data_IF_404340576654
#
_entry.id   IF_404340576654
#
_cell.length_a   1.000
_cell.length_b   1.000
_cell.length_c   1.000
_cell.angle_alpha   90.00
_cell.angle_beta   90.00
_cell.angle_gamma   90.00
#
_symmetry.space_group_name_H-M   'P 1'
#
loop_
_entity.id
_entity.type
_entity.pdbx_description
1 polymer ?
#
# COMPACT_ATOMS: atom_id res chain seq x y z
N UNK A 1 -20.88 -36.19 49.92
CA UNK A 1 -20.61 -37.31 49.83
C UNK A 1 -20.06 -38.03 48.37
N UNK A 2 -19.20 -37.99 47.87
CA UNK A 2 -18.53 -39.04 46.54
C UNK A 2 -19.04 -37.94 44.98
N UNK A 3 -17.74 -38.09 44.30
CA UNK A 3 -16.36 -38.53 43.87
C UNK A 3 -16.70 -39.61 43.15
N UNK A 4 -17.00 -39.28 42.35
CA UNK A 4 -17.25 -40.37 41.06
C UNK A 4 -16.33 -39.94 40.01
N UNK A 5 -14.65 -40.53 39.95
CA UNK A 5 -13.73 -40.63 39.49
C UNK A 5 -14.31 -41.17 37.84
N UNK A 6 -14.26 -41.08 36.65
CA UNK A 6 -14.27 -41.80 35.74
C UNK A 6 -12.87 -42.26 35.10
N UNK A 7 -12.95 -43.63 35.04
CA UNK A 7 -11.49 -44.44 34.81
C UNK A 7 -11.06 -44.03 33.26
N UNK A 8 -9.68 -43.90 33.30
CA UNK A 8 -9.14 -43.45 31.64
C UNK A 8 -8.61 -44.90 31.33
N UNK A 9 -8.91 -45.62 30.64
CA UNK A 9 -8.51 -46.67 29.86
C UNK A 9 -7.43 -46.02 28.92
N UNK A 10 -5.93 -47.28 29.23
CA UNK A 10 -5.04 -47.31 28.53
C UNK A 10 -5.15 -47.39 27.33
N UNK A 11 -4.23 -46.58 25.95
CA UNK A 11 -4.66 -46.56 24.44
C UNK A 11 -3.28 -47.33 24.94
N UNK A 12 -2.89 -48.74 24.03
CA UNK A 12 -2.13 -50.18 23.63
C UNK A 12 -1.58 -49.41 22.24
N UNK A 13 0.14 -49.43 22.09
CA UNK A 13 0.77 -49.12 21.47
C UNK A 13 0.77 -50.03 20.41
N UNK A 14 0.19 -49.82 18.93
CA UNK A 14 0.48 -50.63 18.23
C UNK A 14 1.88 -50.37 17.46
N UNK A 15 2.36 -52.16 17.63
CA UNK A 15 3.89 -52.26 16.53
C UNK A 15 3.18 -51.94 15.66
N UNK A 16 3.75 -51.81 14.24
CA UNK A 16 3.88 -51.77 12.93
C UNK A 16 5.13 -52.20 12.45
N UNK A 17 5.32 -53.72 12.01
CA UNK A 17 6.19 -54.54 11.35
C UNK A 17 6.43 -53.87 9.84
N UNK A 18 7.39 -53.24 9.21
CA UNK A 18 7.66 -52.65 7.90
C UNK A 18 9.06 -53.60 7.26
N UNK A 19 8.63 -54.96 7.10
CA UNK A 19 9.44 -55.90 6.22
C UNK A 19 9.67 -55.54 4.57
N UNK A 20 10.29 -55.02 4.07
CA UNK A 20 10.60 -55.71 2.98
C UNK A 20 10.53 -54.63 1.82
N UNK A 21 11.27 -53.70 1.15
CA UNK A 21 12.31 -54.02 -0.40
C UNK A 21 13.45 -53.43 0.03
N UNK A 22 14.31 -54.37 -0.33
CA UNK A 22 15.66 -54.22 -0.80
C UNK A 22 15.94 -53.18 -1.82
N UNK A 23 17.64 -52.96 -1.26
CA UNK A 23 18.40 -52.21 -1.87
C UNK A 23 19.27 -52.66 -3.00
N UNK A 24 19.86 -51.97 -4.24
CA UNK A 24 20.94 -52.05 -4.19
C UNK A 24 22.14 -50.71 -4.69
N UNK A 25 22.83 -50.26 -3.65
CA UNK A 25 24.47 -50.14 -3.17
C UNK A 25 24.95 -48.92 -4.54
N UNK A 26 25.59 -48.28 -3.71
CA UNK A 26 26.67 -47.44 -3.94
C UNK A 26 27.27 -46.42 -2.80
N UNK A 27 28.07 -47.61 -2.39
CA UNK A 27 29.13 -47.24 -1.86
C UNK A 27 29.62 -45.69 -0.61
N UNK A 28 29.44 -46.04 0.48
CA UNK A 28 30.09 -45.40 1.73
C UNK A 28 31.82 -45.40 1.27
N UNK A 29 32.92 -44.36 1.02
CA UNK A 29 34.13 -44.10 1.87
C UNK A 29 33.38 -42.69 2.86
N UNK A 30 33.64 -42.67 4.06
CA UNK A 30 33.51 -41.73 4.55
C UNK A 30 34.74 -41.04 4.67
N UNK A 31 35.13 -39.99 4.03
CA UNK A 31 36.33 -39.20 4.70
C UNK A 31 35.41 -38.11 5.20
N UNK A 32 35.93 -38.20 7.02
CA UNK A 32 36.19 -36.40 7.84
C UNK A 32 36.40 -35.43 7.13
N UNK A 33 35.41 -34.66 7.41
CA UNK A 33 35.64 -32.77 7.84
C UNK A 33 34.34 -32.18 8.66
N UNK A 34 33.98 -32.47 9.95
CA UNK A 34 33.30 -31.81 10.60
C UNK A 34 33.32 -30.20 10.51
N UNK A 35 32.50 -29.17 9.88
CA UNK A 35 32.24 -28.10 9.87
C UNK A 35 32.31 -27.55 11.25
N UNK A 36 32.57 -26.35 12.03
CA UNK A 36 32.38 -25.93 13.14
C UNK A 36 31.89 -24.48 12.52
N UNK A 37 30.32 -24.08 12.53
CA UNK A 37 29.72 -22.99 12.79
C UNK A 37 30.80 -22.46 13.62
N UNK A 38 31.04 -20.74 12.32
CA UNK A 38 32.25 -19.62 13.54
C UNK A 38 31.71 -18.26 12.38
N UNK A 39 30.16 -18.05 12.70
CA UNK A 39 29.52 -16.79 12.06
C UNK A 39 29.88 -16.02 13.50
N UNK A 40 29.72 -15.93 14.66
CA UNK A 40 30.01 -14.69 15.61
C UNK A 40 31.55 -14.55 16.25
N UNK A 41 32.74 -14.83 15.71
CA UNK A 41 33.94 -14.92 16.44
C UNK A 41 34.47 -13.51 15.42
N UNK A 42 33.72 -13.01 14.11
CA UNK A 42 34.03 -12.10 13.32
C UNK A 42 33.80 -10.92 13.49
N UNK A 43 33.06 -10.53 14.50
CA UNK A 43 32.32 -9.07 15.01
C UNK A 43 33.30 -8.85 16.31
N UNK A 44 33.80 -9.78 17.08
CA UNK A 44 34.40 -9.45 18.06
C UNK A 44 36.23 -8.56 18.02
N UNK A 45 36.85 -9.51 16.95
CA UNK A 45 38.23 -9.61 16.60
C UNK A 45 38.31 -7.86 16.05
N UNK A 46 37.71 -7.26 15.00
CA UNK A 46 37.40 -6.19 14.36
C UNK A 46 37.35 -4.92 15.47
N UNK A 47 36.33 -5.02 16.36
CA UNK A 47 36.54 -4.32 17.86
C UNK A 47 37.89 -3.95 18.33
N UNK A 48 38.70 -4.86 18.82
CA UNK A 48 40.09 -5.01 20.15
C UNK A 48 41.10 -4.64 19.19
N UNK A 49 40.67 -4.46 17.63
CA UNK A 49 42.27 -4.12 16.83
C UNK A 49 42.39 -2.88 16.80
N UNK A 50 42.09 -2.14 16.27
CA UNK A 50 41.52 -0.20 16.76
C UNK A 50 42.34 0.34 17.45
N UNK A 51 42.00 -0.59 19.24
CA UNK A 51 42.60 0.11 20.45
C UNK A 51 43.73 -0.17 20.60
N UNK A 52 44.50 -1.34 20.23
CA UNK A 52 45.86 -1.77 20.33
C UNK A 52 46.91 -0.85 19.42
N UNK A 53 46.35 -0.62 18.03
CA UNK A 53 47.51 0.40 17.82
C UNK A 53 47.11 2.23 18.01
N UNK A 54 46.01 2.18 18.64
CA UNK A 54 46.25 3.55 19.07
C UNK A 54 47.04 3.76 20.17
N UNK A 55 47.26 2.77 21.25
CA UNK A 55 48.48 2.81 22.14
C UNK A 55 49.31 2.73 22.22
N UNK A 56 50.24 1.99 21.12
CA UNK A 56 51.09 1.98 20.92
C UNK A 56 51.93 2.72 20.14
N UNK A 57 51.00 3.51 19.78
CA UNK A 57 51.57 4.86 18.79
C UNK A 57 52.05 5.86 19.32
N UNK A 58 51.59 6.31 20.96
CA UNK A 58 51.70 7.16 21.55
C UNK A 58 53.08 6.96 22.57
N UNK A 59 53.21 5.81 22.57
CA UNK A 59 54.64 5.25 23.61
C UNK A 59 55.53 5.64 22.51
N UNK A 60 55.84 5.10 21.48
CA UNK A 60 57.29 5.39 20.47
C UNK A 60 57.49 6.89 20.09
N UNK A 61 56.65 8.09 20.46
CA UNK A 61 56.99 9.22 20.59
C UNK A 61 57.43 9.53 21.71
N UNK A 62 56.98 8.98 22.32
CA UNK A 62 57.49 9.23 24.16
C UNK A 62 59.53 8.81 24.40
N UNK A 63 59.95 7.80 23.68
CA UNK A 63 61.10 6.83 23.77
C UNK A 63 61.77 7.88 22.64
N UNK A 64 61.79 8.35 21.70
CA UNK A 64 61.90 9.03 20.90
C UNK A 64 62.63 10.07 21.41
N UNK A 65 61.69 11.09 21.73
CA UNK A 65 61.91 12.77 22.11
C UNK A 65 63.28 12.55 23.41
N UNK A 66 63.29 11.43 24.32
CA UNK A 66 64.58 11.48 25.23
C UNK A 66 65.87 11.07 24.89
N UNK A 67 66.13 10.76 24.05
CA UNK A 67 67.52 10.34 23.16
C UNK A 67 68.78 11.51 22.34
N UNK A 68 67.83 12.50 22.30
CA UNK A 68 68.66 13.67 21.25
C UNK A 68 68.72 14.67 23.17
N UNK A 69 69.77 14.27 23.12
CA UNK A 69 70.69 15.45 24.16
C UNK A 69 72.10 14.93 24.69
N UNK A 70 72.98 15.25 23.51
CA UNK A 70 74.51 15.63 23.89
C UNK A 70 75.48 14.35 24.12
N UNK A 71 76.47 14.26 23.31
CA UNK A 71 78.33 14.59 23.58
C UNK A 71 78.80 14.89 22.90
N UNK A 72 79.95 15.88 23.17
CA UNK A 72 81.11 16.34 22.33
C UNK A 72 81.77 15.12 22.19
N UNK A 73 83.02 15.22 21.02
CA UNK A 73 83.98 14.94 20.75
C UNK A 73 85.33 13.98 21.80
N UNK A 74 86.11 13.07 21.00
CA UNK A 74 87.30 13.00 21.39
C UNK A 74 87.98 12.44 19.75
N UNK A 75 89.05 12.93 19.70
CA UNK A 75 89.90 12.82 18.43
C UNK A 75 90.92 11.82 18.72
N UNK A 76 91.31 11.15 17.94
CA UNK A 76 92.89 10.49 17.70
C UNK A 76 92.64 9.18 16.65
N UNK A 77 92.44 8.91 15.39
CA UNK A 77 93.63 8.94 14.31
C UNK A 77 93.62 7.35 14.15
N UNK A 78 93.66 7.18 12.90
CA UNK A 78 95.33 7.25 11.50
C UNK A 78 94.83 6.67 10.33
N UNK A 79 95.43 7.31 9.33
CA UNK A 79 95.41 6.62 7.47
C UNK A 79 94.51 5.94 7.37
N UNK A 80 93.92 5.88 5.91
CA UNK A 80 94.45 5.73 4.56
C UNK A 80 93.86 6.63 3.58
N UNK A 81 94.47 7.53 2.84
CA UNK A 81 94.06 8.08 1.81
C UNK A 81 93.79 7.47 0.61
N UNK A 82 92.33 7.12 -0.36
CA UNK A 82 92.10 7.69 -1.53
C UNK A 82 90.66 8.76 -1.63
N UNK A 83 90.83 9.61 -2.66
CA UNK A 83 89.47 10.34 -2.73
C UNK A 83 88.38 9.97 -3.45
N UNK A 84 87.41 9.87 -2.79
CA UNK A 84 86.32 9.95 -3.32
C UNK A 84 85.40 11.54 -3.36
N UNK A 85 85.62 12.05 -4.09
CA UNK A 85 84.38 13.48 -4.22
C UNK A 85 83.45 13.21 -4.09
N UNK A 86 83.53 13.17 -2.36
CA UNK A 86 81.65 13.55 -2.01
C UNK A 86 81.64 15.31 -2.34
N UNK A 87 80.62 15.27 -3.44
CA UNK A 87 80.17 16.86 -3.51
C UNK A 87 78.81 16.76 -1.94
N UNK A 88 78.98 17.16 -1.36
CA UNK A 88 77.74 17.32 -0.02
C UNK A 88 76.88 18.53 -1.17
N UNK A 89 75.78 17.69 -1.41
CA UNK A 89 75.03 17.86 -1.98
C UNK A 89 74.37 18.86 -0.65
N UNK A 90 74.82 19.90 -0.57
CA UNK A 90 74.33 21.27 0.00
C UNK A 90 72.65 21.65 -0.09
N UNK A 91 71.73 21.12 0.35
CA UNK A 91 70.61 21.26 -0.07
C UNK A 91 70.29 22.27 0.80
N UNK A 92 70.21 23.46 0.02
CA UNK A 92 70.35 24.78 0.82
C UNK A 92 68.90 25.25 1.23
N UNK A 93 68.76 25.40 2.40
CA UNK A 93 67.74 25.55 2.96
C UNK A 93 66.58 26.06 2.15
N UNK A 94 65.24 25.91 2.41
CA UNK A 94 64.35 25.97 1.15
C UNK A 94 63.97 27.81 1.65
N UNK A 95 63.64 29.00 0.29
CA UNK A 95 63.60 29.90 0.45
C UNK A 95 62.46 30.53 1.14
N UNK A 96 62.44 31.83 1.55
CA UNK A 96 61.44 32.41 2.46
C UNK A 96 60.13 32.26 1.46
N UNK A 97 60.18 32.61 0.07
CA UNK A 97 59.08 32.32 -0.69
C UNK A 97 58.52 30.89 -0.87
N UNK A 98 59.38 29.81 -1.10
CA UNK A 98 59.01 28.35 -1.34
C UNK A 98 58.55 28.15 0.76
N UNK A 99 59.18 28.30 1.36
CA UNK A 99 58.24 28.05 2.90
C UNK A 99 56.58 28.59 2.56
N UNK A 100 56.47 30.09 1.73
CA UNK A 100 55.39 30.20 2.15
C UNK A 100 54.14 29.74 1.50
N UNK A 101 54.62 29.07 -0.16
CA UNK A 101 53.83 27.90 -0.61
C UNK A 101 53.52 26.70 -0.14
N UNK A 102 54.77 26.26 0.54
CA UNK A 102 54.07 24.58 1.00
C UNK A 102 53.36 25.28 2.58
N UNK A 103 53.97 25.94 3.03
CA UNK A 103 52.41 26.25 4.27
C UNK A 103 50.90 26.82 3.77
N UNK A 104 51.19 27.62 2.36
CA UNK A 104 49.84 27.48 1.63
C UNK A 104 49.40 26.64 1.61
N UNK A 105 49.68 25.62 1.02
CA UNK A 105 49.70 24.19 -0.06
C UNK A 105 49.19 23.05 1.26
N UNK A 106 49.87 22.89 2.19
CA UNK A 106 49.60 22.37 3.47
C UNK A 106 48.39 22.88 3.89
N UNK A 107 48.22 24.21 4.51
CA UNK A 107 46.55 24.42 4.56
C UNK A 107 45.68 24.23 3.33
N UNK A 108 45.68 24.28 2.66
CA UNK A 108 44.88 24.03 1.65
C UNK A 108 44.10 22.28 1.20
N UNK A 109 45.48 21.55 1.88
CA UNK A 109 45.51 20.13 2.09
C UNK A 109 44.70 19.64 3.45
N UNK A 110 44.77 20.38 4.49
CA UNK A 110 44.23 20.19 5.73
C UNK A 110 42.29 20.63 5.77
N UNK A 111 42.15 22.11 4.47
CA UNK A 111 40.67 22.25 4.61
C UNK A 111 40.03 21.32 4.03
N UNK A 112 40.44 20.79 2.90
CA UNK A 112 40.07 19.81 1.98
C UNK A 112 39.40 18.36 2.79
N UNK A 113 40.48 18.35 3.63
CA UNK A 113 40.22 16.98 4.47
C UNK A 113 39.57 17.39 5.54
N UNK A 114 39.19 18.26 5.90
CA UNK A 114 38.26 18.40 6.77
C UNK A 114 36.90 18.47 6.60
N UNK A 115 36.59 18.56 5.29
CA UNK A 115 35.27 18.83 4.43
C UNK A 115 35.16 17.16 4.66
N UNK A 116 36.01 16.10 4.14
CA UNK A 116 36.12 14.68 3.89
C UNK A 116 35.61 13.97 4.95
N UNK A 117 36.11 14.46 5.97
CA UNK A 117 36.12 14.00 7.25
C UNK A 117 34.46 14.27 7.48
N UNK A 118 34.03 15.14 7.49
CA UNK A 118 32.52 15.95 8.12
C UNK A 118 31.80 15.10 6.79
N UNK A 119 31.80 15.47 5.68
CA UNK A 119 31.10 14.30 4.66
C UNK A 119 31.35 12.92 5.12
N UNK A 120 32.01 12.39 5.28
CA UNK A 120 32.39 10.81 5.73
C UNK A 120 31.39 10.93 7.27
N UNK A 121 31.45 11.28 8.01
CA UNK A 121 30.14 11.51 9.36
C UNK A 121 28.89 11.59 8.43
N UNK A 122 29.16 12.28 8.00
CA UNK A 122 27.38 12.94 7.32
C UNK A 122 27.11 11.33 6.74
N UNK A 123 27.50 10.77 5.92
CA UNK A 123 27.28 9.14 5.38
C UNK A 123 27.28 8.09 6.21
N UNK A 124 28.28 7.96 7.00
CA UNK A 124 27.98 7.14 8.15
C UNK A 124 26.52 7.50 9.02
N UNK A 125 26.39 8.51 9.62
CA UNK A 125 25.35 8.88 9.99
C UNK A 125 24.23 8.30 9.06
N UNK A 126 24.01 7.94 7.71
CA UNK A 126 23.36 7.56 7.35
C UNK A 126 23.00 6.16 6.55
N UNK A 127 24.71 5.44 7.09
CA UNK A 127 24.68 3.87 7.54
C UNK A 127 24.83 3.68 6.08
N UNK A 128 25.92 4.70 5.33
CA UNK A 128 26.44 4.36 4.14
C UNK A 128 26.91 2.82 3.50
N UNK A 129 27.39 2.20 4.59
CA UNK A 129 27.83 0.69 4.49
C UNK A 129 26.88 -0.04 4.22
N UNK A 130 25.88 0.15 4.75
CA UNK A 130 24.70 -0.98 3.92
C UNK A 130 24.41 -1.07 2.82
N UNK A 131 24.28 0.32 2.02
CA UNK A 131 23.54 0.83 0.87
C UNK A 131 24.49 1.28 -0.45
N UNK A 132 25.78 1.76 -0.24
CA UNK A 132 27.00 1.88 -0.77
C UNK A 132 28.02 2.07 -0.63
N UNK A 133 28.13 0.81 0.14
CA UNK A 133 29.39 0.36 1.44
C UNK A 133 30.32 0.32 0.59
N UNK A 134 30.39 -0.33 -0.85
CA UNK A 134 31.88 -0.78 -1.88
C UNK A 134 32.21 0.92 -2.64
N UNK A 135 31.13 2.10 -3.05
CA UNK A 135 31.98 2.69 -3.40
C UNK A 135 32.34 4.11 -2.27
N UNK A 136 31.48 4.12 -1.12
CA UNK A 136 32.33 4.98 0.09
C UNK A 136 33.46 4.04 0.72
N UNK A 137 33.89 2.63 0.94
CA UNK A 137 35.07 2.36 0.91
C UNK A 137 36.43 2.55 -0.36
N UNK A 138 35.79 3.22 -1.38
CA UNK A 138 36.76 3.31 -2.42
C UNK A 138 36.89 4.86 -2.30
N UNK A 139 36.41 5.33 -1.78
CA UNK A 139 36.39 6.78 -1.66
C UNK A 139 37.23 7.38 -0.50
N UNK A 140 36.85 6.24 1.01
CA UNK A 140 37.83 6.73 1.72
C UNK A 140 39.16 5.91 1.59
N UNK A 141 39.82 4.68 0.60
CA UNK A 141 41.21 4.43 0.36
C UNK A 141 41.48 5.55 -0.51
N UNK A 142 41.13 6.36 -1.35
CA UNK A 142 41.63 7.74 -1.38
C UNK A 142 41.83 8.44 -0.51
N UNK A 143 40.87 9.14 0.40
CA UNK A 143 41.61 9.60 1.46
C UNK A 143 42.51 9.41 2.07
N UNK A 144 42.75 8.37 2.37
CA UNK A 144 44.27 7.50 2.91
C UNK A 144 45.04 7.56 1.88
N UNK A 145 45.11 7.65 0.89
CA UNK A 145 46.46 7.85 0.09
C UNK A 145 46.93 9.13 -0.36
N UNK A 146 45.55 10.03 -0.20
CA UNK A 146 46.13 11.54 0.48
C UNK A 146 47.44 11.51 2.02
N UNK A 147 46.67 10.76 2.62
CA UNK A 147 47.40 11.19 3.78
C UNK A 147 48.75 10.48 4.29
N UNK A 148 48.80 9.13 3.79
CA UNK A 148 50.56 8.91 2.44
C UNK A 148 51.16 9.86 1.95
N UNK A 149 50.44 10.79 0.81
CA UNK A 149 51.04 11.32 0.16
C UNK A 149 51.46 12.75 1.13
N UNK A 150 50.93 13.12 1.83
CA UNK A 150 50.65 14.07 2.86
C UNK A 150 52.01 14.31 3.87
N UNK A 151 51.90 13.22 4.72
CA UNK A 151 53.34 12.10 5.78
C UNK A 151 54.30 12.98 4.90
N UNK A 152 54.61 12.87 3.45
CA UNK A 152 55.79 12.73 2.80
C UNK A 152 55.83 14.55 2.21
N UNK A 153 55.73 15.55 3.28
CA UNK A 153 55.46 17.03 2.78
C UNK A 153 54.81 16.78 1.62
N UNK A 154 54.02 16.01 0.40
CA UNK A 154 53.85 16.33 -0.87
C UNK A 154 52.28 16.74 -0.93
N UNK A 155 51.92 18.46 -0.54
CA UNK A 155 50.74 18.94 -0.08
C UNK A 155 49.92 18.67 -1.24
N UNK A 156 50.71 19.26 -2.44
CA UNK A 156 49.41 19.63 -3.62
C UNK A 156 48.73 18.20 -4.16
N UNK A 157 49.83 16.84 -4.02
CA UNK A 157 49.48 15.80 -4.38
C UNK A 157 48.19 15.33 -3.40
N UNK A 158 48.83 15.71 -1.97
CA UNK A 158 47.21 15.05 -1.23
C UNK A 158 46.26 15.50 -1.35
N UNK A 159 46.40 17.40 -1.78
CA UNK A 159 45.45 18.06 -1.68
C UNK A 159 43.98 17.48 -3.36
N UNK A 160 45.15 17.11 -4.18
CA UNK A 160 44.43 16.36 -4.81
C UNK A 160 43.22 15.02 -4.75
N UNK A 161 44.64 13.94 -4.42
CA UNK A 161 43.49 12.94 -3.44
C UNK A 161 42.45 12.88 -2.50
N UNK A 162 42.33 14.67 -1.53
CA UNK A 162 41.46 14.36 -0.99
C UNK A 162 40.27 15.23 -1.90
N UNK A 163 40.51 15.95 -2.79
CA UNK A 163 39.80 16.46 -4.02
C UNK A 163 38.49 15.84 -4.40
N UNK A 164 39.25 14.25 -4.84
CA UNK A 164 38.57 13.54 -5.41
C UNK A 164 37.96 12.11 -4.63
N UNK A 165 38.56 12.24 -3.41
CA UNK A 165 37.46 11.15 -2.30
C UNK A 165 36.75 12.59 -2.33
N UNK A 166 36.67 13.84 -1.77
CA UNK A 166 35.43 14.60 -1.51
C UNK A 166 34.25 14.62 -2.90
N UNK A 167 34.86 14.49 -4.11
CA UNK A 167 33.61 14.36 -5.27
C UNK A 167 33.34 13.09 -4.94
N UNK A 168 34.01 12.08 -4.77
CA UNK A 168 33.44 10.60 -4.73
C UNK A 168 32.53 10.45 -3.27
N UNK A 169 32.79 11.48 -2.51
CA UNK A 169 31.71 11.55 -1.09
C UNK A 169 30.25 12.03 -1.76
N UNK A 170 30.40 13.07 -2.20
CA UNK A 170 29.33 14.18 -2.69
C UNK A 170 28.51 12.99 -3.84
N UNK A 171 29.27 12.54 -4.80
CA UNK A 171 27.93 11.62 -5.64
C UNK A 171 27.49 10.69 -4.98
N UNK A 172 28.36 9.78 -3.46
CA UNK A 172 27.64 8.83 -2.85
C UNK A 172 26.30 9.64 -2.05
N UNK A 173 26.38 10.78 -1.74
CA UNK A 173 25.33 11.52 -0.50
C UNK A 173 24.51 12.11 -2.04
N UNK A 174 24.61 12.89 -2.90
CA UNK A 174 23.87 12.68 -4.40
C UNK A 174 22.77 11.44 -4.68
N UNK A 175 23.32 10.69 -4.58
CA UNK A 175 22.37 9.05 -4.42
C UNK A 175 21.40 8.63 -3.38
N UNK A 176 21.74 8.89 -2.23
CA UNK A 176 20.91 8.77 -1.23
C UNK A 176 19.32 8.70 -1.66
N UNK A 177 18.50 9.91 -1.81
CA UNK A 177 17.38 10.10 -2.49
C UNK A 177 17.06 9.09 -2.99
N UNK A 178 17.64 8.64 -4.07
CA UNK A 178 16.91 7.98 -5.47
C UNK A 178 17.24 6.39 -4.86
N UNK A 179 17.73 5.98 -3.73
CA UNK A 179 18.33 4.63 -3.20
C UNK A 179 17.08 4.35 -2.01
N UNK A 180 16.80 5.71 -1.36
CA UNK A 180 15.29 5.52 -0.32
C UNK A 180 14.36 5.47 -1.31
N UNK A 181 13.93 6.15 -2.35
CA UNK A 181 12.81 5.82 -2.92
C UNK A 181 12.56 4.52 -3.58
N UNK A 182 13.96 4.03 -4.10
CA UNK A 182 14.27 2.62 -4.61
C UNK A 182 13.44 1.64 -3.23
N UNK A 183 13.95 1.46 -2.57
CA UNK A 183 13.85 1.08 -1.06
C UNK A 183 12.42 0.75 -0.34
N UNK A 184 12.38 2.09 -0.74
CA UNK A 184 10.33 2.03 -0.31
C UNK A 184 9.35 1.91 -1.38
N UNK A 185 9.94 1.64 -2.64
CA UNK A 185 9.24 1.25 -3.55
C UNK A 185 8.48 -0.57 -3.62
N UNK A 186 10.45 -0.76 -3.30
CA UNK A 186 10.23 -2.50 -2.67
C UNK A 186 9.62 -2.89 -1.22
N UNK A 187 9.97 -2.22 -0.42
CA UNK A 187 9.22 -2.34 0.89
C UNK A 187 7.24 -2.07 0.48
N UNK A 188 6.98 -1.00 -0.18
CA UNK A 188 5.84 -1.43 -0.58
C UNK A 188 5.05 -2.19 -1.24
N UNK A 189 5.75 -2.40 -2.30
CA UNK A 189 5.70 -4.22 -2.86
C UNK A 189 5.30 -4.94 -2.28
N UNK A 190 6.42 -5.49 -1.22
CA UNK A 190 6.65 -6.40 -0.24
C UNK A 190 5.75 -6.42 0.71
N UNK A 191 4.86 -4.94 1.42
CA UNK A 191 3.78 -5.48 2.06
C UNK A 191 2.52 -5.79 1.12
N UNK A 192 2.61 -5.05 -0.47
CA UNK A 192 1.27 -5.53 -0.66
C UNK A 192 1.27 -7.35 -1.53
N UNK A 193 2.27 -7.99 -1.68
CA UNK A 193 2.57 -9.26 -1.80
C UNK A 193 2.49 -10.26 -0.61
N UNK A 194 2.11 -9.14 1.06
CA UNK A 194 2.25 -10.00 1.72
C UNK A 194 3.99 -10.66 2.24
N UNK A 195 5.26 -10.35 1.68
CA UNK A 195 5.97 -10.25 2.33
C UNK A 195 6.54 -9.45 3.49
N UNK A 196 6.08 -9.67 4.54
CA UNK A 196 6.08 -9.30 5.94
C UNK A 196 7.72 -8.95 5.96
N UNK A 197 8.83 -10.45 6.33
CA UNK A 197 9.79 -10.61 6.41
C UNK A 197 10.63 -9.04 5.62
N UNK A 198 10.56 -9.23 4.27
CA UNK A 198 11.18 -8.35 3.44
C UNK A 198 10.69 -7.11 3.48
N UNK A 199 9.73 -6.86 3.76
CA UNK A 199 8.96 -5.45 4.02
C UNK A 199 9.93 -4.57 5.35
N UNK A 200 9.77 -5.27 6.25
CA UNK A 200 9.97 -5.30 7.81
C UNK A 200 11.47 -4.97 7.54
N UNK A 201 12.40 -6.00 6.58
CA UNK A 201 14.00 -5.70 6.83
C UNK A 201 14.30 -4.60 5.73
N UNK A 202 13.54 -3.76 4.65
CA UNK A 202 13.80 -3.41 3.70
C UNK A 202 13.37 -1.73 4.68
N UNK A 203 12.59 -1.76 5.60
CA UNK A 203 11.86 -0.57 6.04
C UNK A 203 13.32 -0.43 7.58
N UNK A 204 13.44 -1.17 7.78
CA UNK A 204 14.31 -0.52 9.14
C UNK A 204 15.95 -0.01 8.48
N UNK A 205 16.24 -0.82 7.44
CA UNK A 205 17.42 -0.35 6.68
C UNK A 205 16.93 1.40 6.47
N UNK A 206 15.74 1.65 5.51
CA UNK A 206 15.45 3.10 5.40
C UNK A 206 15.57 4.11 6.61
N UNK A 207 15.02 3.57 7.75
CA UNK A 207 14.99 4.10 8.93
C UNK A 207 16.29 4.50 9.91
N UNK A 208 17.11 3.18 9.38
CA UNK A 208 19.09 3.28 9.76
C UNK A 208 19.71 4.68 8.74
N UNK A 209 18.84 4.63 7.52
CA UNK A 209 19.35 5.77 6.76
C UNK A 209 18.83 6.88 6.87
N UNK A 210 17.51 7.05 7.36
CA UNK A 210 16.95 8.72 7.33
C UNK A 210 16.06 7.87 8.94
N UNK A 211 16.17 8.44 9.80
CA UNK A 211 15.41 7.75 11.18
C UNK A 211 14.00 8.42 11.14
N UNK A 212 14.12 9.55 10.97
CA UNK A 212 12.91 10.71 10.78
C UNK A 212 12.14 10.41 9.36
N UNK A 213 12.15 9.71 8.55
CA UNK A 213 11.51 9.36 7.26
C UNK A 213 9.89 9.08 7.67
N UNK A 214 9.29 9.85 7.53
CA UNK A 214 8.02 9.91 8.01
C UNK A 214 7.03 8.57 7.07
N UNK A 215 6.90 8.51 5.96
CA UNK A 215 6.65 7.31 4.83
C UNK A 215 7.16 6.01 5.49
N UNK A 216 8.70 5.84 5.91
CA UNK A 216 8.90 4.21 5.97
C UNK A 216 8.39 3.88 6.84
N UNK A 217 8.20 5.23 8.41
CA UNK A 217 7.61 5.04 9.69
C UNK A 217 5.74 4.33 9.68
N UNK A 218 5.45 4.85 8.87
CA UNK A 218 3.62 4.66 8.60
C UNK A 218 3.84 3.46 7.85
N UNK A 219 4.66 2.78 7.01
CA UNK A 219 4.88 1.40 6.29
C UNK A 219 5.08 0.34 7.64
N UNK A 220 5.85 0.89 8.26
CA UNK A 220 5.92 -0.56 9.47
C UNK A 220 4.94 -0.34 10.31
N UNK A 221 4.05 0.53 10.64
CA UNK A 221 2.91 0.19 11.19
C UNK A 221 2.08 -0.36 10.09
N UNK A 222 1.75 -0.39 8.78
CA UNK A 222 0.95 -1.53 7.90
C UNK A 222 2.07 -2.56 8.25
N UNK A 223 3.13 -2.87 8.05
CA UNK A 223 3.60 -4.33 8.35
C UNK A 223 3.59 -5.45 9.69
N UNK A 224 2.76 -4.54 10.67
CA UNK A 224 2.78 -4.88 12.21
C UNK A 224 1.70 -5.26 11.97
N UNK A 225 0.67 -5.09 11.15
CA UNK A 225 -0.74 -5.70 10.63
C UNK A 225 -1.10 -6.75 9.35
N UNK A 226 0.19 -6.93 8.92
CA UNK A 226 0.15 -7.63 7.62
C UNK A 226 -0.03 -9.05 7.56
N UNK A 227 0.27 -9.47 8.74
CA UNK A 227 -0.27 -11.19 9.00
C UNK A 227 -1.91 -10.96 9.10
N UNK A 228 -2.78 -10.00 9.64
CA UNK A 228 -3.75 -10.30 9.96
C UNK A 228 -4.65 -9.95 8.49
N UNK A 229 -4.37 -8.66 7.83
CA UNK A 229 -4.74 -8.14 6.41
C UNK A 229 -4.71 -9.36 5.98
N UNK A 230 -3.91 -9.94 5.48
CA UNK A 230 -3.55 -10.79 4.49
C UNK A 230 -4.58 -11.92 4.80
N UNK A 231 -4.80 -12.65 5.97
CA UNK A 231 -5.73 -13.36 6.73
C UNK A 231 -6.93 -13.12 5.97
N UNK A 232 -7.57 -12.16 6.53
CA UNK A 232 -8.83 -11.61 6.26
C UNK A 232 -9.22 -11.60 4.33
N UNK A 233 -7.63 -10.57 3.47
CA UNK A 233 -7.85 -10.71 2.31
C UNK A 233 -7.88 -11.83 1.95
N UNK A 234 -7.65 -13.45 1.89
CA UNK A 234 -7.49 -14.45 1.25
C UNK A 234 -8.92 -14.88 1.83
N UNK A 235 -9.39 -14.96 3.19
CA UNK A 235 -10.72 -15.30 2.80
C UNK A 235 -11.82 -14.63 2.23
N UNK A 236 -11.28 -13.38 2.28
CA UNK A 236 -12.51 -12.25 1.02
C UNK A 236 -12.44 -13.00 -0.01
N UNK A 237 -11.38 -12.81 -0.49
CA UNK A 237 -11.13 -13.55 -1.71
C UNK A 237 -11.95 -15.16 -2.35
N UNK A 238 -12.11 -16.31 -0.82
CA UNK A 238 -12.32 -17.01 -1.22
C UNK A 238 -14.11 -17.19 -1.43
N UNK A 239 -14.44 -16.28 -0.39
CA UNK A 239 -15.80 -16.49 -0.39
C UNK A 239 -16.14 -15.59 -1.74
N UNK A 240 -15.95 -14.54 -2.32
CA UNK A 240 -15.77 -14.38 -3.55
C UNK A 240 -15.64 -15.18 -4.86
N UNK A 241 -14.99 -15.88 -4.96
CA UNK A 241 -14.55 -17.19 -5.43
C UNK A 241 -16.02 -18.24 -5.40
N UNK A 242 -16.37 -18.20 -4.33
CA UNK A 242 -17.82 -19.08 -4.25
C UNK A 242 -19.10 -18.34 -4.22
N UNK A 243 -18.90 -17.40 -5.21
CA UNK A 243 -19.85 -16.52 -5.29
C UNK A 243 -20.73 -15.94 -4.02
N UNK A 244 -20.07 -15.55 -2.85
CA UNK A 244 -20.89 -15.00 -1.92
C UNK A 244 -19.92 -13.50 -1.57
N UNK A 245 -20.42 -12.48 -2.30
CA UNK A 245 -19.71 -11.15 -2.73
C UNK A 245 -20.77 -10.40 -1.38
N UNK A 246 -21.35 -10.86 -0.62
CA UNK A 246 -22.05 -10.13 0.51
C UNK A 246 -20.55 -10.43 1.40
N UNK A 247 -20.45 -11.72 1.48
CA UNK A 247 -19.80 -11.77 2.53
C UNK A 247 -17.97 -11.40 2.89
N UNK A 248 -17.84 -11.31 1.20
CA UNK A 248 -16.65 -10.81 0.59
C UNK A 248 -16.24 -9.64 1.28
N UNK A 249 -17.70 -8.48 0.40
CA UNK A 249 -17.68 -7.12 0.87
C UNK A 249 -17.71 -6.48 2.47
N UNK A 250 -18.16 -7.93 3.24
CA UNK A 250 -17.66 -7.31 4.62
C UNK A 250 -16.41 -7.55 5.46
N UNK A 251 -15.64 -8.61 4.03
CA UNK A 251 -14.63 -9.12 4.98
C UNK A 251 -13.14 -7.73 4.22
N UNK A 252 -13.64 -7.57 3.39
CA UNK A 252 -12.64 -6.16 2.56
C UNK A 252 -12.78 -5.12 3.08
N UNK A 253 -14.00 -4.76 3.20
CA UNK A 253 -14.24 -3.65 4.49
C UNK A 253 -13.67 -3.57 6.08
N UNK A 254 -13.41 -5.03 6.52
CA UNK A 254 -12.80 -5.39 7.95
C UNK A 254 -11.04 -5.38 7.57
N UNK A 255 -10.55 -5.78 6.17
CA UNK A 255 -9.34 -5.28 5.86
C UNK A 255 -8.75 -4.33 5.55
N UNK A 256 -9.59 -3.32 5.04
CA UNK A 256 -9.33 -1.47 4.69
C UNK A 256 -9.69 -0.99 6.11
N UNK A 257 -10.20 -1.92 7.13
CA UNK A 257 -10.10 -0.90 8.21
C UNK A 257 -9.21 -1.12 9.40
N UNK A 258 -8.79 -2.42 9.36
CA UNK A 258 -6.68 -2.76 9.35
C UNK A 258 -5.90 -2.14 8.49
N UNK A 259 -6.32 -1.72 7.41
CA UNK A 259 -4.96 -1.49 6.51
C UNK A 259 -6.08 -0.44 5.08
N UNK A 260 -6.48 1.01 5.71
CA UNK A 260 -7.07 1.62 4.54
C UNK A 260 -6.60 1.69 3.15
N UNK A 261 -4.77 1.46 2.84
CA UNK A 261 -4.13 1.40 1.68
C UNK A 261 -3.86 0.81 1.09
N UNK A 262 -4.84 -0.39 1.39
CA UNK A 262 -4.61 -1.85 0.74
C UNK A 262 -5.21 -1.59 -0.42
N UNK A 263 -4.15 -1.81 -1.79
CA UNK A 263 -4.80 -2.05 -2.93
C UNK A 263 -6.09 -3.67 -3.33
N UNK A 264 -5.52 -4.44 -2.47
CA UNK A 264 -6.19 -5.56 -3.15
C UNK A 264 -7.45 -5.42 -2.24
N UNK A 265 -7.77 -4.69 -1.02
CA UNK A 265 -8.54 -4.60 -0.30
C UNK A 265 -9.62 -3.38 -0.84
N UNK A 266 -9.26 -2.50 -1.24
CA UNK A 266 -9.96 -1.56 -2.34
C UNK A 266 -10.85 -2.29 -3.16
N UNK A 267 -9.50 -2.72 -4.32
CA UNK A 267 -10.32 -3.79 -5.43
C UNK A 267 -11.36 -4.88 -5.57
N UNK A 268 -11.02 -5.56 -4.34
CA UNK A 268 -11.94 -6.64 -4.04
C UNK A 268 -13.22 -5.99 -3.46
N UNK A 269 -13.16 -4.79 -2.62
CA UNK A 269 -14.61 -4.14 -2.12
C UNK A 269 -15.43 -3.75 -3.53
N UNK A 270 -14.54 -3.01 -4.45
CA UNK A 270 -15.47 -2.61 -5.91
C UNK A 270 -15.75 -3.52 -6.16
N UNK A 271 -15.10 -4.72 -6.50
CA UNK A 271 -15.51 -6.17 -7.11
C UNK A 271 -16.96 -6.72 -6.72
N UNK A 272 -17.05 -6.76 -5.41
CA UNK A 272 -17.81 -7.21 -4.62
C UNK A 272 -19.05 -6.43 -4.81
N UNK A 273 -18.78 -5.25 -4.76
CA UNK A 273 -20.54 -4.10 -5.01
C UNK A 273 -20.59 -4.38 -6.10
N UNK A 274 -20.07 -4.20 -7.33
CA UNK A 274 -20.08 -4.43 -8.75
C UNK A 274 -20.84 -5.64 -9.06
N UNK A 275 -20.78 -6.85 -8.31
CA UNK A 275 -21.06 -8.33 -8.51
C UNK A 275 -22.82 -7.52 -8.11
N UNK A 276 -22.96 -7.41 -6.55
CA UNK A 276 -23.92 -7.19 -5.84
C UNK A 276 -25.09 -6.24 -7.04
N UNK A 277 -24.51 -4.86 -7.25
CA UNK A 277 -25.43 -4.05 -7.92
C UNK A 277 -26.24 -5.09 -9.58
N UNK A 278 -25.00 -5.75 -9.90
CA UNK A 278 -25.25 -6.35 -11.11
C UNK A 278 -26.64 -7.71 -10.82
N UNK A 279 -26.60 -7.85 -9.37
CA UNK A 279 -27.65 -9.38 -9.09
C UNK A 279 -28.25 -8.33 -8.70
N UNK A 280 -28.72 -7.38 -7.84
CA UNK A 280 -29.79 -6.61 -7.52
C UNK A 280 -30.54 -5.96 -8.80
N UNK A 281 -29.57 -5.82 -10.03
CA UNK A 281 -30.41 -5.10 -11.28
C UNK A 281 -31.22 -6.28 -11.92
N UNK A 282 -30.62 -7.54 -11.87
CA UNK A 282 -31.07 -8.52 -12.56
C UNK A 282 -32.32 -8.74 -11.71
N UNK A 283 -32.25 -9.09 -10.73
CA UNK A 283 -33.38 -9.70 -9.88
C UNK A 283 -34.88 -8.31 -9.85
N UNK A 284 -34.56 -7.22 -9.71
CA UNK A 284 -35.17 -6.26 -10.11
C UNK A 284 -36.02 -6.09 -11.60
N UNK A 285 -35.32 -6.59 -12.49
CA UNK A 285 -35.91 -7.01 -13.71
C UNK A 285 -36.37 -7.84 -14.35
N UNK A 286 -36.47 -9.11 -13.66
CA UNK A 286 -37.07 -10.36 -13.75
C UNK A 286 -38.36 -10.28 -12.88
N UNK A 287 -37.99 -9.19 -11.80
CA UNK A 287 -39.14 -9.30 -10.69
C UNK A 287 -40.38 -8.24 -11.82
N UNK A 288 -39.58 -7.42 -12.08
CA UNK A 288 -40.81 -6.26 -13.17
C UNK A 288 -41.25 -7.01 -14.41
N UNK A 289 -40.72 -7.76 -15.36
CA UNK A 289 -41.15 -8.87 -15.98
C UNK A 289 -42.23 -9.58 -15.80
N UNK A 290 -41.72 -10.23 -14.55
CA UNK A 290 -43.10 -11.45 -14.04
C UNK A 290 -44.45 -10.89 -13.64
N UNK A 291 -43.99 -9.17 -13.09
CA UNK A 291 -45.37 -8.34 -12.74
C UNK A 291 -46.07 -7.97 -14.08
N UNK A 292 -45.27 -7.47 -15.13
CA UNK A 292 -45.80 -7.46 -15.80
C UNK A 292 -46.30 -8.54 -17.18
N UNK A 293 -46.38 -9.61 -16.94
CA UNK A 293 -46.69 -11.01 -17.36
C UNK A 293 -47.76 -11.29 -16.75
N UNK A 294 -48.06 -10.86 -15.05
CA UNK A 294 -49.43 -11.39 -14.49
C UNK A 294 -50.01 -10.37 -14.51
N UNK A 295 -50.19 -8.93 -15.19
CA UNK A 295 -51.32 -8.04 -15.67
C UNK A 295 -50.96 -7.04 -13.95
N UNK A 296 -49.99 -7.41 -13.39
CA UNK A 296 -50.13 -6.20 -12.01
C UNK A 296 -48.74 -5.19 -12.70
N UNK A 297 -49.40 -4.24 -13.23
CA UNK A 297 -48.79 -3.33 -13.51
C UNK A 297 -47.85 -2.20 -12.78
N UNK A 298 -48.79 -1.81 -12.15
CA UNK A 298 -47.96 -1.27 -10.17
C UNK A 298 -46.39 -1.47 -10.13
N UNK A 299 -46.62 -3.09 -9.91
CA UNK A 299 -45.69 -3.62 -9.34
C UNK A 299 -44.66 -3.72 -10.50
N UNK A 300 -44.82 -4.25 -11.78
CA UNK A 300 -43.69 -4.15 -12.83
C UNK A 300 -42.83 -2.21 -12.92
N UNK A 301 -43.97 -1.44 -12.86
CA UNK A 301 -43.91 -0.01 -12.98
C UNK A 301 -42.65 0.04 -11.80
N UNK A 302 -43.02 -0.18 -10.62
CA UNK A 302 -41.68 0.20 -8.97
C UNK A 302 -40.68 -1.13 -9.19
N UNK A 303 -40.33 -2.28 -10.32
CA UNK A 303 -39.58 -2.99 -9.67
C UNK A 303 -38.16 -2.71 -11.20
N UNK A 304 -39.13 -2.36 -12.55
CA UNK A 304 -38.31 -1.39 -13.31
C UNK A 304 -37.81 0.20 -12.84
N UNK A 305 -38.35 0.35 -12.08
CA UNK A 305 -37.43 1.80 -11.41
C UNK A 305 -36.63 1.03 -10.47
N UNK A 306 -36.79 0.02 -9.88
CA UNK A 306 -35.58 -0.48 -8.97
C UNK A 306 -34.39 -0.93 -9.53
N UNK A 307 -34.98 -1.01 -10.61
CA UNK A 307 -33.55 -1.79 -11.38
C UNK A 307 -32.77 -0.57 -12.30
N UNK A 308 -33.99 0.39 -13.02
CA UNK A 308 -32.56 1.54 -12.97
C UNK A 308 -32.14 2.50 -11.87
N UNK A 309 -32.40 2.37 -11.02
CA UNK A 309 -31.28 2.65 -9.57
C UNK A 309 -30.52 2.40 -9.59
N UNK A 310 -30.18 0.44 -9.98
CA UNK A 310 -28.86 0.42 -10.59
C UNK A 310 -28.11 -0.05 -11.27
N UNK A 311 -28.75 0.56 -12.25
CA UNK A 311 -28.38 0.49 -14.10
C UNK A 311 -28.78 1.77 -14.62
N UNK A 312 -28.42 3.18 -14.52
CA UNK A 312 -29.36 4.27 -14.95
C UNK A 312 -29.46 4.08 -16.60
N UNK A 313 -27.73 3.84 -16.90
CA UNK A 313 -28.38 3.52 -18.59
C UNK A 313 -28.92 2.47 -19.39
N UNK A 314 -29.85 1.73 -18.38
CA UNK A 314 -30.59 0.83 -19.29
C UNK A 314 -31.10 1.17 -19.86
N UNK A 315 -31.39 1.35 -21.26
CA UNK A 315 -32.35 1.71 -22.84
C UNK A 315 -33.38 0.63 -22.51
N UNK A 316 -32.86 -0.42 -22.26
CA UNK A 316 -34.13 -1.75 -22.22
C UNK A 316 -34.72 -2.05 -21.00
N UNK A 317 -34.17 -1.63 -20.05
CA UNK A 317 -35.35 -1.61 -18.24
C UNK A 317 -36.15 -0.27 -19.10
N UNK A 318 -35.36 1.16 -19.52
CA UNK A 318 -36.33 2.07 -20.13
C UNK A 318 -37.38 2.19 -20.80
N UNK A 319 -37.38 1.14 -21.66
CA UNK A 319 -38.51 1.31 -22.86
C UNK A 319 -39.46 0.48 -22.02
N UNK A 320 -38.84 -0.84 -21.12
CA UNK A 320 -40.14 -2.01 -20.08
C UNK A 320 -40.77 -1.36 -18.93
N UNK A 321 -40.53 0.15 -18.53
CA UNK A 321 -40.70 0.86 -17.61
C UNK A 321 -42.09 1.54 -18.81
N UNK A 322 -41.51 2.49 -19.44
CA UNK A 322 -42.88 2.90 -20.23
C UNK A 322 -43.64 2.31 -21.05
N UNK A 323 -43.43 0.65 -21.35
CA UNK A 323 -44.14 -0.13 -21.43
C UNK A 323 -45.40 -1.08 -20.45
N UNK A 324 -44.76 -0.69 -19.28
CA UNK A 324 -45.60 -1.26 -18.08
C UNK A 324 -46.55 0.06 -17.48
N UNK A 325 -45.92 1.09 -18.00
CA UNK A 325 -46.68 2.69 -17.44
C UNK A 325 -47.56 2.93 -18.51
N UNK A 326 -47.88 2.26 -19.89
CA UNK A 326 -48.75 2.15 -20.58
C UNK A 326 -49.76 1.36 -20.45
N UNK A 327 -49.52 -0.06 -19.97
CA UNK A 327 -50.77 -1.19 -19.66
C UNK A 327 -51.27 -0.83 -17.88
N UNK A 328 -50.42 0.16 -17.26
CA UNK A 328 -51.45 0.38 -16.26
C UNK A 328 -52.20 1.79 -16.13
N UNK A 329 -51.82 2.40 -16.96
CA UNK A 329 -52.63 3.67 -17.59
C UNK A 329 -54.20 2.85 -18.41
N UNK A 330 -53.63 2.22 -19.59
CA UNK A 330 -55.02 1.46 -20.06
C UNK A 330 -56.05 0.26 -19.22
N UNK A 331 -54.78 -0.08 -18.14
CA UNK A 331 -55.61 -1.10 -17.02
C UNK A 331 -56.56 -0.55 -15.90
N UNK A 332 -56.04 1.00 -15.39
CA UNK A 332 -56.90 2.08 -14.64
C UNK A 332 -58.12 2.63 -15.67
N UNK A 333 -57.83 2.87 -17.23
CA UNK A 333 -59.09 3.43 -17.65
C UNK A 333 -60.30 2.57 -17.74
N UNK A 334 -59.44 0.77 -18.44
CA UNK A 334 -60.95 -0.08 -18.11
C UNK A 334 -61.96 -0.28 -16.78
N UNK A 335 -61.11 0.26 -15.68
CA UNK A 335 -61.51 -0.07 -14.54
C UNK A 335 -62.34 1.31 -14.02
N UNK A 336 -61.72 2.42 -14.47
CA UNK A 336 -62.91 3.63 -14.47
C UNK A 336 -63.96 3.85 -15.41
N UNK A 337 -64.23 2.81 -16.57
CA UNK A 337 -64.95 2.93 -17.27
C UNK A 337 -65.83 1.90 -17.06
N UNK A 338 -65.57 0.59 -16.15
CA UNK A 338 -66.08 -0.20 -15.71
C UNK A 338 -67.21 0.09 -14.40
N UNK A 339 -66.42 0.64 -13.39
CA UNK A 339 -66.87 1.49 -12.57
C UNK A 339 -68.09 2.75 -13.20
N UNK A 340 -67.87 3.25 -14.08
CA UNK A 340 -68.85 3.96 -14.42
C UNK A 340 -69.92 3.47 -14.98
N UNK A 341 -70.48 2.57 -15.74
CA UNK A 341 -71.28 1.23 -15.75
C UNK A 341 -71.87 0.77 -14.65
N UNK A 342 -71.37 0.54 -13.54
CA UNK A 342 -71.43 -0.35 -12.89
C UNK A 342 -72.48 0.99 -11.74
N UNK A 343 -72.21 1.82 -12.05
CA UNK A 343 -72.77 3.25 -11.36
C UNK A 343 -74.02 3.78 -12.20
N UNK A 344 -73.92 3.59 -13.14
CA UNK A 344 -75.22 3.62 -14.18
C UNK A 344 -75.88 2.82 -13.92
N UNK A 345 -75.43 1.72 -13.81
CA UNK A 345 -76.64 0.09 -13.85
C UNK A 345 -77.77 0.26 -12.35
N UNK A 346 -76.62 0.93 -11.62
CA UNK A 346 -77.08 1.35 -10.33
C UNK A 346 -77.83 2.45 -9.91
N UNK A 347 -78.43 3.26 -10.76
CA UNK A 347 -78.45 4.77 -10.91
C UNK A 347 -77.76 5.80 -10.16
N UNK A 348 -76.75 5.55 -9.98
CA UNK A 348 -76.02 6.31 -9.36
C UNK A 348 -74.94 7.57 -10.01
N UNK A 349 -75.92 8.10 -10.64
CA UNK A 349 -75.47 9.13 -11.78
C UNK A 349 -74.14 9.81 -11.86
N UNK A 350 -74.22 10.68 -10.65
CA UNK A 350 -73.04 11.50 -10.08
C UNK A 350 -71.81 10.95 -10.14
N UNK A 351 -72.03 9.67 -9.19
CA UNK A 351 -70.47 9.00 -9.22
C UNK A 351 -70.43 8.51 -10.63
N UNK A 352 -70.85 8.04 -11.41
CA UNK A 352 -70.76 7.51 -13.04
C UNK A 352 -69.91 8.90 -14.03
N UNK A 353 -70.87 9.92 -13.81
CA UNK A 353 -70.11 11.07 -14.65
C UNK A 353 -68.84 11.17 -14.09
N UNK A 354 -68.39 10.88 -12.44
CA UNK A 354 -67.03 11.13 -11.83
C UNK A 354 -66.24 10.03 -12.45
N UNK A 355 -66.84 9.23 -12.69
CA UNK A 355 -66.13 7.76 -13.31
C UNK A 355 -65.17 7.79 -14.68
N UNK A 356 -66.38 8.49 -15.93
CA UNK A 356 -66.52 9.42 -16.56
C UNK A 356 -65.25 9.95 -16.90
N UNK A 357 -65.29 10.90 -16.21
CA UNK A 357 -64.54 12.22 -15.97
C UNK A 357 -62.94 12.07 -15.79
N UNK A 358 -62.86 10.72 -14.94
CA UNK A 358 -61.61 10.07 -15.21
C UNK A 358 -61.01 9.51 -16.18
N UNK A 359 -61.68 8.95 -16.85
CA UNK A 359 -61.09 8.33 -18.31
C UNK A 359 -61.05 9.22 -19.22
N UNK A 360 -61.90 10.28 -19.56
CA UNK A 360 -61.45 11.20 -20.31
C UNK A 360 -60.57 12.18 -20.07
N UNK A 361 -60.43 12.45 -18.79
CA UNK A 361 -58.82 13.05 -18.12
C UNK A 361 -57.36 12.58 -18.11
N UNK A 362 -57.68 10.91 -18.65
CA UNK A 362 -56.66 10.05 -18.83
C UNK A 362 -56.06 10.17 -20.55
N UNK A 363 -57.55 9.76 -21.34
CA UNK A 363 -57.70 9.62 -22.33
C UNK A 363 -58.93 10.48 -22.93
N UNK A 364 -58.78 11.71 -23.32
CA UNK A 364 -60.11 12.48 -23.96
C UNK A 364 -60.04 11.76 -25.26
N UNK A 365 -59.70 10.77 -25.62
CA UNK A 365 -60.46 10.23 -27.36
C UNK A 365 -61.12 8.87 -26.84
N UNK A 366 -61.32 8.62 -25.60
CA UNK A 366 -62.37 7.97 -25.58
C UNK A 366 -63.75 7.95 -25.63
N UNK A 367 -64.43 7.09 -27.06
CA UNK A 367 -65.78 8.08 -27.28
C UNK A 367 -66.54 7.38 -26.13
N UNK A 368 -66.41 6.18 -25.96
CA UNK A 368 -67.22 5.76 -24.81
C UNK A 368 -67.59 6.51 -23.44
N UNK A 369 -66.45 6.85 -23.06
CA UNK A 369 -66.79 8.01 -21.91
C UNK A 369 -66.95 9.08 -22.18
N UNK A 370 -66.98 9.83 -22.83
CA UNK A 370 -67.63 11.12 -23.56
C UNK A 370 -69.40 10.91 -23.90
N UNK A 371 -69.42 10.00 -24.55
CA UNK A 371 -70.60 9.51 -24.35
C UNK A 371 -71.76 9.23 -23.26
N UNK A 372 -71.32 8.18 -22.69
CA UNK A 372 -71.60 8.27 -20.94
C UNK A 372 -71.88 8.85 -19.84
N UNK A 373 -70.55 9.95 -19.82
CA UNK A 373 -70.59 11.12 -19.59
C UNK A 373 -71.93 11.64 -19.64
N UNK A 374 -71.78 11.89 -20.79
CA UNK A 374 -72.72 13.27 -21.12
C UNK A 374 -74.73 12.83 -20.71
N UNK A 375 -74.89 11.02 -21.16
CA UNK A 375 -75.73 10.35 -20.50
C UNK A 375 -76.26 10.50 -18.90
N UNK A 376 -75.29 10.14 -18.54
CA UNK A 376 -74.98 9.76 -17.20
C UNK A 376 -75.24 11.59 -16.56
N UNK A 377 -74.73 12.75 -17.03
CA UNK A 377 -75.06 13.88 -16.39
C UNK A 377 -76.51 14.97 -17.17
N UNK A 378 -76.84 14.01 -17.88
CA UNK A 378 -78.12 14.49 -18.02
C UNK A 378 -79.16 13.51 -17.06
N UNK A 379 -79.27 12.37 -16.73
CA UNK A 379 -79.84 11.51 -15.77
C UNK A 379 -79.82 12.51 -14.13
N UNK A 380 -78.42 12.69 -14.13
CA UNK A 380 -78.05 13.28 -12.53
C UNK A 380 -78.72 14.43 -12.46
N UNK A 381 -78.90 15.52 -13.32
CA UNK A 381 -79.80 16.56 -13.84
C UNK A 381 -81.12 16.59 -13.32
N UNK A 382 -81.58 15.58 -14.10
CA UNK A 382 -82.63 15.44 -13.88
C UNK A 382 -83.36 15.12 -12.52
N UNK A 383 -82.53 13.82 -11.74
CA UNK A 383 -82.48 13.75 -10.71
C UNK A 383 -82.73 15.12 -9.53
N UNK A 384 -81.52 15.70 -9.89
CA UNK A 384 -81.21 16.81 -9.11
C UNK A 384 -82.86 17.63 -8.90
N UNK A 385 -82.95 18.15 -10.02
CA UNK A 385 -84.62 18.42 -10.52
C UNK A 385 -86.03 18.14 -9.46
N UNK A 386 -86.12 16.22 -9.97
CA UNK A 386 -87.01 15.73 -9.25
C UNK A 386 -87.02 15.88 -7.92
N UNK A 387 -85.94 16.20 -7.18
CA UNK A 387 -85.70 16.21 -5.62
C UNK A 387 -86.03 17.24 -5.01
N UNK A 388 -85.59 18.79 -5.38
CA UNK A 388 -86.07 20.08 -5.92
C UNK A 388 -87.71 20.40 -5.44
N UNK A 389 -87.94 19.58 -6.60
CA UNK A 389 -89.52 19.57 -6.89
C UNK A 389 -90.10 18.77 -6.02
N UNK A 390 -89.78 17.43 -5.43
CA UNK A 390 -90.50 16.91 -4.07
C UNK A 390 -90.33 17.82 -3.20
N UNK A 391 -89.23 18.26 -2.47
CA UNK A 391 -88.27 18.85 -1.50
C UNK A 391 -89.39 20.33 -1.74
N UNK A 392 -89.49 21.03 -2.83
CA UNK A 392 -90.06 21.79 -2.74
C UNK A 392 -91.66 22.14 -2.79
N UNK A 393 -92.53 20.80 -2.59
CA UNK A 393 -93.91 20.17 -2.60
C UNK A 393 -93.61 20.30 -1.07
N UNK A 394 -92.71 19.31 -0.60
CA UNK A 394 -92.96 18.79 1.14
C UNK A 394 -93.02 20.51 1.81
N UNK A 395 -92.19 21.16 1.42
CA UNK A 395 -92.59 22.97 1.98
C UNK A 395 -93.25 23.57 2.48
N UNK A 396 -94.17 23.02 0.77
CA UNK A 396 -95.03 23.89 0.38
C UNK A 396 -96.34 23.58 1.42
N UNK A 397 -96.38 22.22 2.07
CA UNK A 397 -97.57 21.45 2.87
C UNK A 397 -96.83 21.71 4.17
N UNK A 398 -96.24 21.85 4.68
CA UNK A 398 -95.94 22.25 6.03
C UNK A 398 -96.04 23.60 6.25
#
# INVERSE_FOLDING_TARGET
MKGERKQIEPIEAADIELTGLAIPEAESRAQSAAVPANADTRRTVIRYGLALALLGSLALIAVYFQSIGGRQETVIGENTKQPIADVPTSVAPASPYEQQQKAAARRAAQDVLARVVEKQRQLEASAVSEWAGTAFASAIERAESGDRLYRQARYEVAQKAYLQSEKELDAIGDSLAGTLEKMLKEALAAIESGDEPTARATLETVLRMQPAHAEAQQALERVAKLPQVMAVLTEAEDRLSKGAPEAAQALFSQALTLDSQSRRGQSGLAESRRILSERAFQSALDAGYQALEAGNFSAAVRKFNQALSEKPDSETTRQALVQAQNELNQSRERSWLEAAKEHEAAERWVEAVTAYDKVIASDSSVVAARTGRIRSQARADLDSQLQKLIGGAVRAHL
#
